data_IF_389980811535
#
_entry.id   IF_389980811535
#
_cell.length_a   1.000
_cell.length_b   1.000
_cell.length_c   1.000
_cell.angle_alpha   90.00
_cell.angle_beta   90.00
_cell.angle_gamma   90.00
#
_symmetry.space_group_name_H-M   'P 1'
#
loop_
_entity.id
_entity.type
_entity.pdbx_description
1 polymer ?
#
# COMPACT_ATOMS: atom_id res chain seq x y z
N UNK A 1 20.04 -28.59 8.09
CA UNK A 1 19.05 -28.01 7.79
C UNK A 1 19.08 -26.81 6.62
N UNK A 2 19.18 -26.82 5.39
CA UNK A 2 19.46 -25.65 4.49
C UNK A 2 18.15 -24.94 4.63
N UNK A 3 18.66 -23.29 5.02
CA UNK A 3 17.64 -22.55 5.24
C UNK A 3 18.11 -22.06 3.57
N UNK A 4 16.69 -22.07 3.36
CA UNK A 4 15.92 -21.29 2.15
C UNK A 4 16.38 -19.82 1.99
N UNK A 5 16.87 -19.22 0.84
CA UNK A 5 17.21 -17.83 1.27
C UNK A 5 15.55 -17.61 0.21
N UNK A 6 14.97 -16.91 1.20
CA UNK A 6 13.71 -16.10 1.03
C UNK A 6 14.74 -14.88 0.26
N UNK A 7 13.67 -15.28 -1.69
CA UNK A 7 14.27 -13.77 -2.24
C UNK A 7 12.89 -13.24 -1.81
N UNK A 8 13.44 -12.01 -1.62
CA UNK A 8 12.44 -11.03 -1.23
C UNK A 8 12.06 -9.84 -2.27
N UNK A 9 10.67 -9.89 -3.11
CA UNK A 9 10.85 -8.75 -4.49
C UNK A 9 10.38 -7.02 -4.13
N UNK A 10 10.42 -6.47 -4.87
CA UNK A 10 10.05 -5.26 -4.84
C UNK A 10 8.27 -4.93 -4.02
N UNK A 11 7.70 -6.20 -5.02
CA UNK A 11 6.25 -6.25 -4.20
C UNK A 11 6.44 -6.52 -2.37
N UNK A 12 6.73 -7.64 -2.38
CA UNK A 12 7.02 -7.69 -0.96
C UNK A 12 7.25 -6.57 -0.13
N UNK A 13 7.97 -5.75 -0.94
CA UNK A 13 8.66 -4.53 0.48
C UNK A 13 7.42 -3.56 0.19
N UNK A 14 7.11 -2.98 -0.63
CA UNK A 14 5.83 -2.35 -1.42
C UNK A 14 4.78 -3.05 -0.10
N UNK A 15 3.96 -4.35 -0.30
CA UNK A 15 3.11 -4.89 0.74
C UNK A 15 3.38 -4.19 2.37
N UNK A 16 4.79 -5.54 2.38
CA UNK A 16 5.06 -4.75 3.90
C UNK A 16 5.16 -3.58 4.45
N UNK A 17 5.38 -2.67 3.65
CA UNK A 17 4.80 -1.23 4.09
C UNK A 17 3.41 -0.79 4.07
N UNK A 18 3.30 -0.95 3.26
CA UNK A 18 1.25 -0.52 2.89
C UNK A 18 0.93 -0.95 4.27
N UNK A 19 1.01 -2.71 4.56
CA UNK A 19 0.40 -3.44 5.49
C UNK A 19 0.48 -2.12 6.95
N UNK A 20 1.80 -2.12 7.15
CA UNK A 20 2.27 -1.35 8.16
C UNK A 20 1.85 0.09 8.57
N UNK A 21 1.53 1.17 7.53
CA UNK A 21 0.88 2.10 7.33
C UNK A 21 -0.71 2.26 7.88
N UNK A 22 -1.10 0.89 7.12
CA UNK A 22 -2.57 0.83 7.32
C UNK A 22 -2.97 0.26 8.51
N UNK A 23 -2.36 -0.91 9.23
CA UNK A 23 -2.64 -0.99 10.36
C UNK A 23 -1.83 -0.16 11.45
N UNK A 24 -0.87 0.42 11.55
CA UNK A 24 -0.25 1.57 12.15
C UNK A 24 -0.77 2.61 12.25
N UNK A 25 -0.49 3.88 11.62
CA UNK A 25 -0.54 5.29 11.36
C UNK A 25 -1.63 5.89 11.09
N UNK A 26 -3.01 4.77 10.16
CA UNK A 26 -3.47 5.14 9.22
C UNK A 26 -4.50 3.93 9.37
N UNK A 27 -4.68 3.27 10.88
CA UNK A 27 -5.60 2.10 10.97
C UNK A 27 -6.94 3.39 10.83
N UNK A 28 -8.23 2.30 10.31
CA UNK A 28 -9.91 2.91 10.47
C UNK A 28 -9.57 3.65 9.30
N UNK A 29 -8.75 4.27 8.27
CA UNK A 29 -8.83 4.76 7.31
C UNK A 29 -8.37 4.52 6.01
N UNK A 30 -8.65 4.86 4.69
CA UNK A 30 -8.42 4.52 3.62
C UNK A 30 -7.66 5.71 2.73
N UNK A 31 -6.54 5.14 1.93
CA UNK A 31 -5.88 5.73 1.33
C UNK A 31 -5.93 5.53 -0.29
N UNK A 32 -5.60 6.30 -1.52
CA UNK A 32 -5.80 5.77 -2.28
C UNK A 32 -4.51 6.08 -2.95
N UNK A 33 -4.23 5.07 -4.08
CA UNK A 33 -3.38 4.62 -4.77
C UNK A 33 -1.85 5.89 -5.01
N UNK A 34 -2.65 6.71 -5.45
CA UNK A 34 -1.06 7.72 -5.30
C UNK A 34 -0.64 8.31 -4.29
N UNK A 35 -1.42 8.62 -3.04
CA UNK A 35 -1.64 8.95 -1.73
C UNK A 35 -0.77 7.47 -1.13
N UNK A 36 -0.83 6.84 -1.47
CA UNK A 36 0.12 5.33 -0.98
C UNK A 36 1.45 5.13 -1.66
N UNK A 37 1.55 5.65 -2.82
CA UNK A 37 2.80 5.54 -3.17
C UNK A 37 3.73 6.62 -2.94
N UNK A 38 3.01 7.68 -2.65
CA UNK A 38 4.42 8.91 -2.01
C UNK A 38 4.73 8.34 -0.78
N UNK A 39 3.53 7.73 0.46
CA UNK A 39 4.34 7.34 1.45
C UNK A 39 4.80 6.18 1.51
N UNK A 40 4.71 4.76 0.31
CA UNK A 40 5.32 4.19 0.66
C UNK A 40 6.96 4.26 0.26
N UNK A 41 6.94 5.25 -0.73
CA UNK A 41 8.43 5.91 -1.13
C UNK A 41 9.09 6.80 -0.09
N UNK A 42 8.62 7.73 0.84
CA UNK A 42 8.66 8.02 1.95
C UNK A 42 9.52 7.48 3.01
N UNK A 43 8.75 5.85 2.92
CA UNK A 43 9.23 5.04 3.99
C UNK A 43 10.20 3.74 3.48
N UNK A 44 10.33 3.91 2.07
CA UNK A 44 11.08 2.95 1.24
C UNK A 44 12.73 3.72 1.10
N UNK A 45 13.94 2.98 1.00
CA UNK A 45 15.26 3.29 0.53
C UNK A 45 15.17 3.93 -0.37
N UNK A 46 16.33 5.46 -1.03
CA UNK A 46 16.41 5.83 -2.14
C UNK A 46 16.59 5.11 -3.57
N UNK A 47 16.92 3.91 -3.14
CA UNK A 47 16.97 3.03 -4.28
C UNK A 47 15.77 2.60 -5.13
N UNK A 48 14.68 2.69 -4.55
CA UNK A 48 13.15 2.40 -5.03
C UNK A 48 12.59 3.45 -6.11
N UNK A 49 12.23 3.42 -6.86
CA UNK A 49 12.04 4.42 -7.85
C UNK A 49 10.38 4.25 -7.99
N UNK A 50 10.06 5.55 -8.45
CA UNK A 50 8.25 6.23 -8.47
C UNK A 50 7.67 4.64 -8.92
N UNK A 51 8.16 4.21 -10.02
CA UNK A 51 8.04 3.69 -11.20
C UNK A 51 8.03 2.16 -10.54
N UNK A 52 8.46 1.66 -9.96
CA UNK A 52 8.72 0.56 -9.55
C UNK A 52 7.69 0.41 -8.07
N UNK A 53 7.56 1.18 -7.43
CA UNK A 53 6.51 1.33 -6.49
C UNK A 53 5.21 1.33 -7.19
N UNK A 54 4.94 1.89 -8.35
CA UNK A 54 3.86 2.34 -8.86
C UNK A 54 3.10 0.98 -9.23
N UNK A 55 3.69 0.52 -10.01
CA UNK A 55 3.88 -1.14 -10.49
C UNK A 55 3.73 -2.50 -9.75
N UNK A 56 4.20 -2.50 -8.51
CA UNK A 56 3.78 -2.95 -7.25
C UNK A 56 2.75 -2.55 -6.70
N UNK A 57 2.09 -1.08 -6.66
CA UNK A 57 1.29 -0.91 -6.07
C UNK A 57 -0.27 -0.99 -6.72
N UNK A 58 0.20 -1.42 -8.01
CA UNK A 58 -0.88 -1.85 -8.93
C UNK A 58 -1.56 -3.27 -8.66
N UNK A 59 -0.50 -4.05 -8.13
CA UNK A 59 -0.50 -5.38 -7.96
C UNK A 59 -1.34 -5.67 -6.90
N UNK A 60 -0.70 -4.33 -5.52
CA UNK A 60 -1.82 -4.71 -4.58
C UNK A 60 -2.96 -4.05 -4.78
N UNK A 61 -3.69 -2.94 -5.18
CA UNK A 61 -4.56 -2.92 -5.72
C UNK A 61 -5.93 -3.70 -6.00
N UNK A 62 -4.87 -4.57 -7.71
CA UNK A 62 -5.82 -5.61 -7.40
C UNK A 62 -5.88 -7.08 -6.68
N UNK A 63 -4.59 -7.45 -5.62
CA UNK A 63 -4.78 -8.37 -4.91
C UNK A 63 -4.39 -7.95 -3.71
N UNK A 64 -5.15 -7.03 -2.50
CA UNK A 64 -4.96 -6.75 -1.90
C UNK A 64 -4.96 -7.73 -0.42
N UNK A 65 -5.29 -8.51 -0.33
CA UNK A 65 -4.53 -10.02 0.47
C UNK A 65 -5.72 -9.57 1.88
N UNK A 66 -5.38 -9.58 2.74
CA UNK A 66 -5.94 -8.91 4.34
C UNK A 66 -6.51 -7.96 4.25
N UNK A 67 -6.37 -6.86 3.01
CA UNK A 67 -6.09 -5.42 4.04
C UNK A 67 -7.36 -5.10 2.66
N UNK A 68 -8.49 -4.21 2.77
CA UNK A 68 -9.44 -3.84 2.54
C UNK A 68 -9.52 -2.76 0.95
N UNK A 69 -10.01 -3.33 -0.30
CA UNK A 69 -10.43 -2.64 -1.43
C UNK A 69 -11.30 -1.77 -1.45
N UNK A 70 -11.75 -0.76 -0.97
CA UNK A 70 -12.93 0.18 -1.63
C UNK A 70 -13.28 0.99 -2.90
N UNK A 71 -14.31 0.38 -3.60
CA UNK A 71 -14.34 0.84 -4.87
C UNK A 71 -14.36 2.56 -5.10
N UNK A 72 -14.94 2.96 -3.70
CA UNK A 72 -15.13 4.32 -3.73
C UNK A 72 -14.95 4.61 -2.34
N UNK A 73 -14.29 5.77 -1.59
CA UNK A 73 -13.87 6.04 -0.57
C UNK A 73 -13.35 7.83 -0.17
N UNK A 74 -13.62 8.02 0.50
CA UNK A 74 -12.86 9.63 0.79
C UNK A 74 -11.67 9.16 1.35
N UNK A 75 -10.16 9.66 0.66
CA UNK A 75 -8.88 9.28 0.88
C UNK A 75 -8.28 10.29 2.09
N UNK A 76 -7.82 9.49 3.59
CA UNK A 76 -7.42 10.74 4.16
C UNK A 76 -6.73 11.09 4.56
N UNK A 77 -5.61 11.57 2.93
CA UNK A 77 -4.14 12.40 3.11
C UNK A 77 -5.00 13.05 2.31
N UNK A 78 -5.40 12.94 0.81
CA UNK A 78 -5.73 13.74 -0.02
C UNK A 78 -7.58 14.44 0.08
N UNK A 79 -8.23 13.74 0.41
CA UNK A 79 -9.61 14.15 0.86
C UNK A 79 -10.30 14.08 -0.49
N UNK A 80 -9.45 13.69 -1.82
CA UNK A 80 -10.32 13.39 -2.84
C UNK A 80 -11.41 12.65 -2.97
N UNK A 81 -12.24 13.02 -3.14
CA UNK A 81 -14.19 12.14 -3.38
C UNK A 81 -13.97 11.55 -4.95
N UNK A 82 -13.48 11.59 -5.51
CA UNK A 82 -13.48 11.26 -6.84
C UNK A 82 -13.97 9.82 -6.73
N UNK A 83 -14.14 9.09 -7.39
CA UNK A 83 -14.52 7.39 -7.76
C UNK A 83 -13.05 6.72 -7.76
N UNK A 84 -12.32 7.07 -6.79
CA UNK A 84 -10.95 6.47 -6.77
C UNK A 84 -10.66 5.18 -5.78
N UNK A 85 -10.56 4.19 -6.25
CA UNK A 85 -10.52 2.65 -4.98
C UNK A 85 -9.36 3.07 -3.56
N UNK A 86 -9.48 2.73 -2.87
CA UNK A 86 -8.46 3.17 -1.53
C UNK A 86 -8.92 2.11 -1.65
N UNK A 87 -7.21 1.94 -0.61
CA UNK A 87 -7.25 0.39 0.43
C UNK A 87 -6.99 0.78 1.89
N UNK A 88 -7.19 0.22 2.33
CA UNK A 88 -7.89 0.52 3.66
C UNK A 88 -7.91 -0.58 4.96
N UNK A 89 -7.28 -0.93 6.00
CA UNK A 89 -8.22 -1.80 7.13
C UNK A 89 -9.22 -1.17 8.15
N UNK A 90 -10.40 -1.46 7.91
CA UNK A 90 -11.60 -1.35 8.72
C UNK A 90 -11.89 -1.53 10.61
N UNK A 91 -11.77 -0.49 11.10
CA UNK A 91 -12.07 -0.72 12.40
C UNK A 91 -13.13 -1.92 12.65
N UNK A 92 -12.68 -2.83 12.71
CA UNK A 92 -13.64 -4.29 13.11
C UNK A 92 -13.73 -4.38 14.57
#
# INVERSE_FOLDING_TARGET
MQREAIIYTVGDFVRRVVGSLLHGGYRGKFLCSPCLIKLTKANLDKSYSLLEIGSAMADVFKAPGAITCLATSACAVCARKKHVPCLGVPLS
#
